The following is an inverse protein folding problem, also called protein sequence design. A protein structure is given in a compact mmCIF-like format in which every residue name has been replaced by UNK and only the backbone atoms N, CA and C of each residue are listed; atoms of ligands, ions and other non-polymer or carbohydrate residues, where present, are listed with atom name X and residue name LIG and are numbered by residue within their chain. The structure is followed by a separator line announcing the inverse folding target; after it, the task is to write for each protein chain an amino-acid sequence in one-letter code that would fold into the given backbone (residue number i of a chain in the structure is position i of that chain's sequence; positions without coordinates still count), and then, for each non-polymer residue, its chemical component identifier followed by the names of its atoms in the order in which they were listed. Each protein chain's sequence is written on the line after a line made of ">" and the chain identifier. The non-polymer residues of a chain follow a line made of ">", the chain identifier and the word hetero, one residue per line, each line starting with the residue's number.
data_IF_460123157420
#
_entry.id   IF_460123157420
#
_cell.length_a   1.000
_cell.length_b   1.000
_cell.length_c   1.000
_cell.angle_alpha   90.00
_cell.angle_beta   90.00
_cell.angle_gamma   90.00
#
_symmetry.space_group_name_H-M   'P 1'
#
loop_
_entity.id
_entity.type
_entity.pdbx_description
1 polymer ?
#
# COMPACT_ATOMS: atom_id res chain seq x y z
N UNK A 1 11.77 -13.27 27.85
CA UNK A 1 10.35 -13.04 28.13
C UNK A 1 9.98 -12.42 26.64
N UNK A 2 9.61 -12.49 25.25
CA UNK A 2 9.51 -11.61 24.63
C UNK A 2 8.08 -12.51 23.59
N UNK A 3 8.45 -13.80 23.43
CA UNK A 3 7.76 -14.52 22.20
C UNK A 3 6.61 -15.23 22.34
N UNK A 4 5.88 -14.87 24.18
CA UNK A 4 4.76 -15.66 24.93
C UNK A 4 3.60 -14.58 24.18
N UNK A 5 3.90 -13.24 23.84
CA UNK A 5 2.79 -12.29 23.52
C UNK A 5 1.87 -12.27 22.37
N UNK A 6 3.02 -12.55 21.11
CA UNK A 6 2.35 -11.87 20.00
C UNK A 6 3.38 -10.98 19.65
N UNK A 7 3.39 -10.34 18.39
CA UNK A 7 4.37 -9.21 17.68
C UNK A 7 3.42 -7.99 17.46
N UNK A 8 3.95 -6.98 18.21
CA UNK A 8 3.01 -5.88 18.01
C UNK A 8 3.14 -5.29 16.73
N UNK A 9 4.13 -4.94 15.81
CA UNK A 9 4.28 -4.45 14.84
C UNK A 9 5.47 -5.83 13.56
N UNK A 10 4.18 -6.31 12.54
CA UNK A 10 5.08 -6.96 11.51
C UNK A 10 4.97 -6.43 9.83
N UNK A 11 6.86 -5.89 9.53
CA UNK A 11 6.91 -5.72 8.57
C UNK A 11 7.47 -6.50 7.41
N UNK A 12 6.72 -6.68 6.29
CA UNK A 12 6.89 -7.56 5.13
C UNK A 12 7.54 -7.32 3.96
N UNK A 13 8.51 -7.42 2.84
CA UNK A 13 8.68 -6.61 1.97
C UNK A 13 9.07 -7.29 0.93
N UNK A 14 8.31 -7.70 -0.50
CA UNK A 14 7.64 -8.25 -1.33
C UNK A 14 8.38 -7.58 -2.79
N UNK A 15 9.95 -7.73 -3.34
CA UNK A 15 10.51 -7.03 -3.83
C UNK A 15 10.50 -7.83 -5.56
N UNK A 16 9.64 -8.80 -6.23
CA UNK A 16 9.30 -9.58 -7.29
C UNK A 16 8.97 -8.43 -8.33
N UNK A 17 8.67 -7.55 -7.94
CA UNK A 17 7.56 -6.98 -9.16
C UNK A 17 8.95 -5.82 -9.47
N UNK A 18 9.29 -5.09 -8.81
CA UNK A 18 10.62 -4.13 -8.80
C UNK A 18 11.73 -5.27 -9.82
N UNK A 19 12.25 -6.26 -9.30
CA UNK A 19 13.40 -7.57 -10.02
C UNK A 19 12.88 -7.60 -11.31
N UNK A 20 11.58 -7.66 -11.14
CA UNK A 20 11.05 -7.99 -13.15
C UNK A 20 11.09 -6.94 -13.79
N UNK A 21 10.82 -5.86 -13.05
CA UNK A 21 10.73 -4.15 -14.13
C UNK A 21 12.34 -4.33 -14.30
N UNK A 22 13.22 -4.36 -13.72
CA UNK A 22 14.51 -4.04 -13.82
C UNK A 22 15.10 -5.18 -14.72
N UNK A 23 14.67 -6.48 -14.69
CA UNK A 23 15.31 -7.73 -15.28
C UNK A 23 14.73 -7.35 -16.87
N UNK A 24 13.72 -6.96 -16.88
CA UNK A 24 13.33 -7.13 -18.38
C UNK A 24 12.65 -5.93 -18.90
N UNK A 25 13.62 -4.80 -18.24
CA UNK A 25 13.66 -3.64 -18.48
C UNK A 25 12.30 -3.12 -19.00
N UNK A 26 11.56 -2.89 -18.43
CA UNK A 26 10.09 -2.17 -18.44
C UNK A 26 9.05 -2.69 -17.90
N UNK A 27 7.86 -2.57 -18.01
CA UNK A 27 6.51 -2.92 -17.22
C UNK A 27 5.69 -3.81 -18.34
N UNK A 28 5.46 -3.80 -19.97
CA UNK A 28 5.40 -4.15 -20.52
C UNK A 28 5.10 -5.87 -20.79
N UNK A 29 6.03 -6.56 -20.69
CA UNK A 29 6.04 -8.05 -20.69
C UNK A 29 5.24 -8.83 -19.92
N UNK A 30 4.79 -9.75 -20.16
CA UNK A 30 3.92 -10.54 -19.38
C UNK A 30 4.24 -10.94 -18.28
N UNK A 31 5.58 -11.55 -18.06
CA UNK A 31 6.40 -11.79 -17.09
C UNK A 31 5.88 -10.73 -15.69
N UNK A 32 6.20 -9.84 -16.12
CA UNK A 32 6.06 -8.61 -14.90
C UNK A 32 4.17 -8.32 -14.68
N UNK A 33 3.30 -8.58 -15.31
CA UNK A 33 2.08 -9.03 -14.72
C UNK A 33 2.21 -10.18 -14.24
N UNK A 34 2.76 -11.16 -14.17
CA UNK A 34 2.34 -12.66 -13.65
C UNK A 34 3.50 -11.96 -12.42
N UNK A 35 4.69 -11.75 -12.35
CA UNK A 35 4.98 -11.14 -10.90
C UNK A 35 4.22 -10.53 -9.68
N UNK A 36 3.23 -9.11 -10.19
CA UNK A 36 2.00 -8.96 -9.72
C UNK A 36 0.99 -10.10 -9.06
N UNK A 37 0.82 -10.79 -10.44
CA UNK A 37 -0.36 -12.07 -9.56
C UNK A 37 0.75 -12.76 -8.55
N UNK A 38 1.67 -12.98 -8.48
CA UNK A 38 2.40 -13.61 -7.23
C UNK A 38 2.39 -13.26 -6.23
N UNK A 39 2.24 -11.71 -6.43
CA UNK A 39 2.53 -10.83 -4.81
C UNK A 39 1.16 -10.79 -4.49
N UNK A 40 -0.30 -11.05 -5.45
CA UNK A 40 -1.25 -10.81 -5.05
C UNK A 40 -1.49 -11.90 -4.07
N UNK A 41 -0.90 -12.84 -4.84
CA UNK A 41 -1.36 -14.54 -3.69
C UNK A 41 -0.74 -14.23 -2.58
N UNK A 42 0.48 -14.03 -2.76
CA UNK A 42 0.84 -13.43 -1.02
C UNK A 42 0.60 -12.73 -0.07
N UNK A 43 -0.01 -11.39 -0.69
CA UNK A 43 -0.83 -10.85 0.16
C UNK A 43 -1.59 -11.41 0.22
N UNK A 44 -2.22 -12.29 -0.06
CA UNK A 44 -3.71 -13.11 0.37
C UNK A 44 -2.99 -13.89 1.39
N UNK A 45 -2.41 -14.84 1.40
CA UNK A 45 -1.66 -15.62 2.61
C UNK A 45 -1.64 -15.16 3.54
N UNK A 46 -0.68 -13.97 3.69
CA UNK A 46 -0.45 -12.94 5.00
C UNK A 46 -2.12 -12.32 5.05
N UNK A 47 -2.51 -12.01 4.56
CA UNK A 47 -4.34 -11.43 4.87
C UNK A 47 -5.03 -12.54 5.91
N UNK A 48 -4.85 -14.08 5.17
CA UNK A 48 -5.88 -14.86 5.47
C UNK A 48 -5.14 -15.58 7.06
N UNK A 49 -4.14 -15.37 7.51
CA UNK A 49 -2.76 -15.75 8.38
C UNK A 49 -3.50 -14.68 9.50
N UNK A 50 -3.52 -13.14 9.38
CA UNK A 50 -3.86 -12.39 10.09
C UNK A 50 -5.47 -12.79 10.60
N UNK A 51 -6.03 -12.80 9.58
CA UNK A 51 -7.88 -13.65 9.87
C UNK A 51 -8.23 -14.38 10.73
N UNK A 52 -7.33 -15.57 10.68
CA UNK A 52 -7.18 -16.78 11.08
C UNK A 52 -6.92 -16.61 12.97
N UNK A 53 -5.87 -15.11 12.96
CA UNK A 53 -5.19 -14.92 14.44
C UNK A 53 -6.13 -14.48 14.54
N UNK A 54 -7.00 -13.01 14.13
CA UNK A 54 -8.04 -12.61 15.01
C UNK A 54 -8.95 -13.25 15.31
N UNK A 55 -9.72 -14.12 14.80
CA UNK A 55 -10.87 -15.03 15.31
C UNK A 55 -10.31 -15.88 16.37
N UNK A 56 -8.90 -16.56 16.35
CA UNK A 56 -8.54 -17.49 17.52
C UNK A 56 -8.52 -15.97 18.96
N UNK A 57 -8.04 -15.14 18.58
CA UNK A 57 -7.18 -14.03 19.73
C UNK A 57 -8.52 -12.69 19.67
N UNK A 58 -9.88 -12.63 20.03
CA UNK A 58 -10.94 -11.46 19.60
C UNK A 58 -10.62 -10.62 20.63
N UNK A 59 -9.49 -10.51 21.55
CA UNK A 59 -8.57 -9.26 21.84
C UNK A 59 -7.86 -8.34 21.44
N UNK A 60 -7.24 -8.97 20.11
CA UNK A 60 -5.92 -8.38 19.54
C UNK A 60 -6.89 -7.50 18.78
N UNK A 61 -6.24 -5.91 18.34
CA UNK A 61 -6.95 -5.81 17.21
C UNK A 61 -5.66 -5.22 15.94
N UNK A 62 -6.21 -5.83 14.23
CA UNK A 62 -5.62 -5.60 13.76
C UNK A 62 -5.77 -4.76 12.88
N UNK A 63 -4.54 -4.34 11.74
CA UNK A 63 -4.82 -3.77 10.94
C UNK A 63 -3.51 -4.11 10.03
N UNK A 64 -4.08 -3.83 8.62
CA UNK A 64 -2.76 -4.03 7.60
C UNK A 64 -3.10 -3.24 6.56
N UNK A 65 -1.82 -2.65 6.32
CA UNK A 65 -1.06 -1.79 5.46
C UNK A 65 -0.25 -2.42 4.14
N UNK A 66 -1.01 -1.97 3.12
CA UNK A 66 0.05 -2.43 2.10
C UNK A 66 0.55 -1.29 1.10
N UNK A 67 1.54 -1.42 0.70
CA UNK A 67 1.85 -0.02 0.12
C UNK A 67 3.25 0.08 -1.04
N UNK A 68 3.17 0.67 -2.10
CA UNK A 68 4.85 0.15 -2.37
C UNK A 68 5.30 1.54 -1.98
N UNK A 69 7.15 1.95 -2.39
CA UNK A 69 7.82 2.81 -2.20
C UNK A 69 7.85 3.43 -2.95
N UNK A 70 7.80 3.40 -4.36
CA UNK A 70 8.31 3.77 -5.52
C UNK A 70 7.34 2.90 -6.52
N UNK A 71 6.88 3.88 -7.82
CA UNK A 71 6.43 3.06 -9.14
C UNK A 71 7.58 3.03 -9.93
N UNK A 72 8.00 2.66 -11.44
CA UNK A 72 8.77 2.31 -12.16
C UNK A 72 8.45 2.54 -13.84
N UNK A 73 9.44 3.12 -14.01
CA UNK A 73 9.15 3.48 -15.56
C UNK A 73 8.73 2.71 -16.28
N UNK A 74 8.36 2.73 -17.62
CA UNK A 74 7.89 1.68 -18.72
C UNK A 74 9.13 0.86 -19.56
N UNK A 75 10.47 1.85 -19.55
CA UNK A 75 11.34 1.44 -20.21
C UNK A 75 12.12 0.50 -19.19
N UNK A 76 12.47 0.62 -17.78
CA UNK A 76 13.07 0.05 -16.52
C UNK A 76 13.58 0.98 -15.52
N UNK A 77 13.53 0.72 -14.56
CA UNK A 77 14.29 1.56 -13.50
C UNK A 77 13.47 2.44 -12.55
N UNK A 78 14.56 3.35 -11.87
CA UNK A 78 13.27 4.15 -11.07
C UNK A 78 14.56 5.16 -10.86
N UNK A 79 13.82 6.02 -9.97
CA UNK A 79 15.05 7.13 -8.97
C UNK A 79 14.46 8.83 -9.61
N UNK A 80 13.48 8.77 -10.38
CA UNK A 80 13.52 9.85 -11.05
C UNK A 80 11.89 10.39 -10.35
N UNK A 81 10.99 11.46 -10.94
CA UNK A 81 10.16 12.02 -10.34
C UNK A 81 9.10 12.42 -11.61
N UNK A 82 9.29 11.25 -12.45
CA UNK A 82 7.86 11.13 -13.60
C UNK A 82 6.63 10.07 -13.10
N UNK A 83 5.73 10.87 -13.80
CA UNK A 83 4.18 10.60 -13.48
C UNK A 83 4.09 9.05 -13.10
N UNK A 84 4.97 8.16 -13.52
CA UNK A 84 5.39 6.46 -13.28
C UNK A 84 5.90 6.36 -12.10
N UNK A 85 7.11 7.02 -12.10
CA UNK A 85 7.77 6.26 -10.74
C UNK A 85 7.01 7.05 -9.28
N UNK A 86 6.63 8.38 -9.85
CA UNK A 86 5.95 8.32 -8.14
C UNK A 86 4.42 8.36 -7.69
N UNK A 87 4.02 7.29 -8.77
CA UNK A 87 3.13 6.63 -9.13
C UNK A 87 2.87 5.70 -7.98
N UNK A 88 2.29 6.21 -6.30
CA UNK A 88 2.40 5.16 -5.63
C UNK A 88 0.80 4.36 -5.41
N UNK A 89 1.00 3.39 -3.98
CA UNK A 89 -0.87 3.67 -3.11
C UNK A 89 -0.17 2.84 -1.84
N UNK A 90 -1.20 3.30 -1.35
CA UNK A 90 -1.29 2.31 0.36
C UNK A 90 -3.31 2.30 -0.01
N UNK A 91 -2.88 0.82 0.64
CA UNK A 91 -4.26 0.48 0.85
C UNK A 91 -4.51 0.16 2.56
N UNK A 92 -4.95 0.40 2.93
CA UNK A 92 -5.32 -0.16 4.66
C UNK A 92 -7.16 -0.88 4.88
N UNK A 93 -6.84 -2.03 5.57
CA UNK A 93 -7.73 -2.88 6.81
C UNK A 93 -7.57 -2.59 7.90
N UNK A 94 -8.72 -2.11 8.16
CA UNK A 94 -8.34 -2.20 10.30
C UNK A 94 -9.81 -1.27 10.58
N UNK A 95 -9.62 -1.48 11.97
CA UNK A 95 -10.48 0.06 12.71
C UNK A 95 -10.21 1.47 12.35
N UNK A 96 -10.95 1.78 12.15
CA UNK A 96 -10.78 3.48 11.24
C UNK A 96 -10.67 3.73 10.27
N UNK A 97 -10.72 2.68 9.63
CA UNK A 97 -10.54 2.58 7.72
C UNK A 97 -12.32 1.92 7.51
N UNK A 98 -12.78 3.11 6.85
CA UNK A 98 -14.26 2.58 5.73
C UNK A 98 -14.05 1.78 4.48
N UNK A 99 -15.18 0.67 4.50
CA UNK A 99 -15.09 -0.22 3.30
C UNK A 99 -14.79 0.63 1.55
N UNK A 100 -14.49 0.49 0.98
CA UNK A 100 -14.69 0.70 -0.72
C UNK A 100 -14.33 1.61 -0.42
N UNK A 101 -13.88 2.53 0.65
CA UNK A 101 -13.66 4.02 0.02
C UNK A 101 -12.71 4.08 -0.47
N UNK A 102 -12.53 5.78 -1.24
CA UNK A 102 -11.03 6.31 -1.54
C UNK A 102 -10.13 7.04 -0.90
N UNK A 103 -9.40 7.76 -0.56
CA UNK A 103 -9.02 9.08 -0.44
C UNK A 103 -7.96 9.52 -0.86
N UNK A 104 -7.45 10.28 -1.68
CA UNK A 104 -6.67 10.63 -2.35
C UNK A 104 -5.39 11.92 -1.64
N UNK A 105 -6.07 12.17 -0.24
CA UNK A 105 -5.27 12.55 0.79
C UNK A 105 -4.13 12.21 1.40
N UNK A 106 -3.86 10.71 1.40
CA UNK A 106 -3.18 10.34 1.60
C UNK A 106 -1.77 9.94 0.81
N UNK A 107 -1.01 9.92 1.43
CA UNK A 107 0.35 10.08 1.01
C UNK A 107 1.56 8.93 1.81
N UNK A 108 2.38 8.66 1.41
CA UNK A 108 3.55 7.70 2.03
C UNK A 108 4.05 8.47 3.37
N UNK A 109 4.18 9.35 2.89
CA UNK A 109 4.89 10.33 4.74
C UNK A 109 3.94 10.12 6.12
N UNK A 110 2.63 9.37 5.38
CA UNK A 110 1.27 9.50 6.53
C UNK A 110 1.67 7.81 7.19
N UNK A 111 2.13 6.80 6.60
CA UNK A 111 2.17 5.69 7.21
C UNK A 111 2.77 5.47 8.28
N UNK A 112 4.03 6.07 8.73
CA UNK A 112 4.61 6.01 10.14
C UNK A 112 3.72 6.85 11.21
N UNK A 113 3.48 8.00 10.95
CA UNK A 113 2.13 8.45 12.09
C UNK A 113 1.27 7.61 12.29
N UNK A 114 0.83 6.67 11.16
CA UNK A 114 -0.64 6.16 11.27
C UNK A 114 0.02 4.92 12.71
N UNK A 115 0.89 4.13 12.06
CA UNK A 115 1.74 3.16 12.64
C UNK A 115 1.56 3.41 14.38
N UNK A 116 2.63 4.41 14.18
CA UNK A 116 2.79 5.29 15.69
C UNK A 116 1.20 5.53 16.19
N UNK A 117 0.45 6.23 16.28
CA UNK A 117 -1.19 6.13 16.66
C UNK A 117 -1.67 4.86 16.73
N UNK A 118 -1.90 3.82 15.88
CA UNK A 118 -2.42 2.30 15.99
C UNK A 118 -1.40 1.86 17.54
N UNK A 119 -0.34 2.32 17.77
CA UNK A 119 0.82 1.44 18.48
C UNK A 119 0.33 2.69 20.05
N UNK A 120 -0.04 3.95 19.98
CA UNK A 120 -0.22 4.53 21.27
C UNK A 120 0.90 5.27 21.83
N UNK A 121 2.02 5.15 20.46
CA UNK A 121 3.17 5.72 20.46
C UNK A 121 3.38 7.21 20.16
N UNK A 122 3.77 8.30 20.87
CA UNK A 122 3.51 10.31 20.71
C UNK A 122 4.57 9.59 19.16
N UNK A 123 3.97 10.14 18.09
CA UNK A 123 4.83 11.25 16.85
C UNK A 123 5.46 12.15 17.09
N UNK A 124 6.47 12.17 16.62
CA UNK A 124 7.20 12.74 16.85
C UNK A 124 6.66 14.53 16.03
N UNK A 125 7.32 15.49 16.46
CA UNK A 125 6.63 17.07 15.64
C UNK A 125 7.44 17.06 14.50
N UNK A 126 8.33 16.27 13.82
CA UNK A 126 9.10 16.68 13.29
C UNK A 126 8.24 15.63 11.57
N UNK A 127 7.84 14.81 11.66
CA UNK A 127 7.10 14.11 10.36
C UNK A 127 6.54 14.98 9.79
N UNK A 128 6.95 14.89 8.08
CA UNK A 128 5.77 15.63 7.43
C UNK A 128 4.70 15.15 7.13
N UNK A 129 4.49 14.20 7.43
CA UNK A 129 2.91 12.91 7.58
C UNK A 129 2.29 13.17 9.08
N UNK A 130 0.57 13.17 8.15
CA UNK A 130 0.16 12.93 9.33
C UNK A 130 -1.03 11.77 9.12
N UNK A 131 -1.39 10.89 10.92
CA UNK A 131 -2.16 9.86 11.03
C UNK A 131 -3.40 9.63 9.77
N UNK A 132 -3.36 8.48 9.04
CA UNK A 132 -4.26 8.56 7.92
C UNK A 132 -5.75 8.37 8.93
N UNK A 133 -5.84 8.07 10.08
CA UNK A 133 -6.73 7.98 11.52
C UNK A 133 -7.18 9.46 11.56
N UNK A 134 -6.78 9.74 11.09
CA UNK A 134 -7.25 11.58 11.59
C UNK A 134 -7.07 12.38 10.20
N UNK A 135 -7.20 11.74 8.87
CA UNK A 135 -7.61 12.34 7.27
C UNK A 135 -6.24 12.22 6.76
N UNK A 136 -4.59 11.84 7.19
CA UNK A 136 -3.68 12.33 6.52
C UNK A 136 -3.04 13.84 6.08
N UNK A 137 -1.77 13.61 5.56
CA UNK A 137 -1.27 15.50 5.40
C UNK A 137 -1.90 15.99 3.71
N UNK A 138 -2.18 14.73 2.78
CA UNK A 138 -2.57 14.70 1.92
C UNK A 138 -3.44 15.79 1.33
N UNK A 139 -3.61 15.73 0.08
CA UNK A 139 -4.65 16.87 -0.15
C UNK A 139 -6.15 15.86 -0.81
N UNK A 140 -7.17 15.87 0.26
CA UNK A 140 -8.68 14.71 -0.40
C UNK A 140 -8.86 14.99 -1.98
N UNK A 141 -8.88 16.66 -2.26
CA UNK A 141 -9.70 16.82 -3.52
C UNK A 141 -8.21 17.01 -4.51
N UNK A 142 -7.07 16.45 -4.16
CA UNK A 142 -5.97 16.00 -5.03
C UNK A 142 -6.77 15.10 -6.28
N UNK A 143 -6.84 15.42 -7.32
CA UNK A 143 -6.91 14.79 -8.86
C UNK A 143 -6.44 13.39 -8.81
N UNK A 144 -7.21 12.26 -9.12
CA UNK A 144 -6.18 11.09 -9.22
C UNK A 144 -4.94 11.00 -10.29
N UNK A 145 -3.93 10.37 -9.72
CA UNK A 145 -2.50 10.64 -10.59
C UNK A 145 -2.90 10.47 -12.32
N UNK A 146 -2.30 11.70 -12.63
CA UNK A 146 -1.92 11.19 -13.82
C UNK A 146 -1.22 10.33 -14.92
N UNK A 147 -0.97 9.09 -13.94
CA UNK A 147 -0.27 8.32 -14.91
C UNK A 147 -0.91 7.48 -16.08
N UNK A 148 -0.14 7.79 -17.03
CA UNK A 148 -0.66 7.30 -18.25
C UNK A 148 -0.89 5.86 -18.27
N UNK A 149 -2.30 5.32 -18.29
CA UNK A 149 -2.48 3.85 -18.54
C UNK A 149 -1.69 3.04 -19.56
N UNK A 150 -0.91 1.97 -18.43
CA UNK A 150 -0.09 0.95 -18.94
C UNK A 150 -0.79 -0.12 -20.12
N UNK A 151 -2.23 -0.34 -20.32
CA UNK A 151 -2.73 -0.57 -21.76
C UNK A 151 -4.50 -0.50 -21.51
N UNK A 152 -4.94 0.11 -22.74
CA UNK A 152 -6.57 0.26 -22.36
C UNK A 152 -6.77 -1.08 -23.03
N UNK A 153 -6.34 -1.85 -23.39
CA UNK A 153 -6.76 -3.37 -23.77
C UNK A 153 -6.97 -4.42 -23.07
N UNK A 154 -6.85 -4.59 -21.89
CA UNK A 154 -6.62 -5.89 -20.75
C UNK A 154 -7.75 -5.42 -20.21
N UNK A 155 -9.08 -6.35 -20.18
CA UNK A 155 -9.86 -7.12 -19.55
C UNK A 155 -9.35 -8.02 -18.30
N UNK A 156 -8.52 -8.37 -17.47
CA UNK A 156 -8.37 -8.78 -16.54
C UNK A 156 -7.89 -8.13 -15.22
N UNK A 157 -8.41 -7.80 -14.66
CA UNK A 157 -7.69 -7.42 -13.33
C UNK A 157 -7.09 -8.76 -12.29
N UNK A 158 -5.89 -7.97 -12.34
CA UNK A 158 -4.69 -9.06 -11.54
C UNK A 158 -5.12 -9.43 -10.55
N UNK A 159 -6.15 -8.86 -9.56
CA UNK A 159 -6.21 -8.41 -8.91
C UNK A 159 -6.99 -9.30 -7.27
N UNK A 160 -7.30 -10.66 -8.53
CA UNK A 160 -8.18 -11.43 -8.46
C UNK A 160 -8.72 -12.04 -6.74
N UNK A 161 -7.32 -12.64 -6.30
CA UNK A 161 -7.11 -13.09 -4.57
C UNK A 161 -6.94 -12.15 -4.02
N UNK A 162 -6.09 -11.25 -3.45
CA UNK A 162 -6.20 -9.95 -2.66
C UNK A 162 -7.10 -9.46 -2.35
N UNK A 163 -7.09 -8.19 -3.74
CA UNK A 163 -8.32 -7.12 -3.83
C UNK A 163 -9.50 -8.01 -3.33
N UNK A 164 -9.91 -9.51 -3.69
CA UNK A 164 -11.30 -10.28 -3.21
C UNK A 164 -10.97 -10.53 -1.78
N UNK A 165 -9.79 -10.90 -0.93
CA UNK A 165 -9.76 -11.00 0.38
C UNK A 165 -9.79 -9.27 1.34
N UNK A 166 -9.49 -8.30 0.69
CA UNK A 166 -9.36 -7.15 1.32
C UNK A 166 -10.19 -6.59 1.04
N UNK A 167 -11.32 -7.07 0.12
CA UNK A 167 -12.43 -6.16 0.10
C UNK A 167 -13.85 -7.18 0.11
N UNK A 168 -13.61 -8.62 -0.07
CA UNK A 168 -14.99 -9.24 0.73
C UNK A 168 -14.74 -9.24 2.29
N UNK A 169 -13.72 -8.46 2.75
CA UNK A 169 -14.38 -7.81 4.02
C UNK A 169 -14.57 -6.61 3.95
N UNK A 170 -15.25 -5.98 4.52
CA UNK A 170 -15.97 -4.70 4.25
C UNK A 170 -14.88 -3.26 5.14
N UNK A 171 -14.19 -3.64 4.76
CA UNK A 171 -12.71 -2.68 5.25
C UNK A 171 -11.61 -2.93 4.33
N UNK A 172 -12.20 -2.41 3.04
CA UNK A 172 -10.58 -1.98 1.88
C UNK A 172 -10.77 -0.98 1.55
N UNK A 173 -9.45 -0.56 1.31
CA UNK A 173 -9.05 1.06 0.75
C UNK A 173 -8.09 0.75 -0.20
N UNK A 174 -8.34 1.84 -1.40
CA UNK A 174 -6.94 1.99 -2.30
C UNK A 174 -6.86 3.00 -2.51
N UNK A 175 -5.99 3.63 -2.21
CA UNK A 175 -5.66 4.88 -2.12
C UNK A 175 -4.02 5.47 -2.79
N UNK A 176 -4.23 5.81 -4.25
CA UNK A 176 -2.97 6.45 -5.37
C UNK A 176 -2.66 7.53 -4.29
N UNK A 177 -1.43 7.92 -4.01
CA UNK A 177 -0.90 9.19 -3.44
C UNK A 177 0.35 9.66 -4.35
N UNK A 178 0.39 10.23 -4.74
CA UNK A 178 1.38 11.19 -5.35
C UNK A 178 2.20 11.43 -4.79
N UNK A 179 3.56 11.46 -4.67
CA UNK A 179 5.05 11.98 -3.99
C UNK A 179 5.12 13.17 -4.72
N UNK A 180 4.77 14.21 -4.24
CA UNK A 180 5.07 15.39 -4.42
C UNK A 180 6.18 15.97 -3.34
N UNK A 181 7.72 15.80 -3.94
CA UNK A 181 8.49 16.70 -3.20
C UNK A 181 8.53 18.08 -3.05
N UNK A 182 8.40 18.10 -1.49
CA UNK A 182 8.12 19.69 -0.84
C UNK A 182 9.86 20.34 -1.74
N UNK A 183 9.42 21.35 -2.70
CA UNK A 183 10.66 21.83 -2.98
C UNK A 183 9.76 23.59 -2.64
N UNK A 184 10.08 23.99 -1.39
CA UNK A 184 10.84 25.15 -1.05
C UNK A 184 10.69 25.60 0.54
N UNK A 185 12.05 25.88 0.96
CA UNK A 185 12.78 26.73 2.40
C UNK A 185 13.55 27.62 1.50
#
# INVERSE_FOLDING_TARGET
>A
AAVGEGTDLLFTHLDQVDIVGHTLRGVWPQAYRDAIARVDGLVGQITAAVDARAAAHANERWTILVTTDHGHKPEGGHGGQSAYETASFVIARGAGFAAGTQNNGYTLADITPTVLDLLDVPAPAYLDGESMLTGGSGNPAAPVPNTPPVDSGITGSSSGSAQAAMVANPLCLLGSGSASGSSER
#
